data_IF_319483566991
#
_entry.id   IF_319483566991
#
_cell.length_a   1.000
_cell.length_b   1.000
_cell.length_c   1.000
_cell.angle_alpha   90.00
_cell.angle_beta   90.00
_cell.angle_gamma   90.00
#
_symmetry.space_group_name_H-M   'P 1'
#
loop_
_entity.id
_entity.type
_entity.pdbx_description
1 polymer ?
#
# COMPACT_ATOMS: atom_id res chain seq x y z
N UNK A 1 -3.19 44.38 -12.34
CA UNK A 1 -3.51 42.68 -12.69
C UNK A 1 -3.33 41.87 -10.89
N UNK A 2 -4.62 41.83 -10.77
CA UNK A 2 -4.50 41.39 -9.49
C UNK A 2 -3.88 40.00 -8.96
N UNK A 3 -3.26 40.97 -7.30
CA UNK A 3 -2.03 39.45 -6.50
C UNK A 3 -3.21 38.72 -5.84
N UNK A 4 -4.35 38.90 -5.48
CA UNK A 4 -5.45 37.78 -5.15
C UNK A 4 -5.57 36.62 -6.39
N UNK A 5 -5.16 36.75 -7.86
CA UNK A 5 -5.51 35.63 -8.73
C UNK A 5 -4.60 35.38 -8.88
N UNK A 6 -2.81 35.67 -8.80
CA UNK A 6 -1.69 34.73 -8.17
C UNK A 6 -1.77 33.74 -7.08
N UNK A 7 -2.24 34.63 -5.96
CA UNK A 7 -2.09 33.17 -4.76
C UNK A 7 -3.64 32.21 -5.18
N UNK A 8 -4.66 32.92 -6.05
CA UNK A 8 -5.84 31.61 -6.52
C UNK A 8 -4.83 30.59 -7.54
N UNK A 9 -4.12 30.68 -7.97
CA UNK A 9 -3.51 29.62 -9.20
C UNK A 9 -3.18 28.87 -9.04
N UNK A 10 -1.97 28.57 -8.50
CA UNK A 10 -1.54 27.15 -7.52
C UNK A 10 -2.82 26.08 -7.53
N UNK A 11 -4.26 26.58 -6.43
CA UNK A 11 -5.14 25.90 -6.16
C UNK A 11 -5.94 25.43 -7.70
N UNK A 12 -6.13 26.41 -8.16
CA UNK A 12 -6.65 26.20 -9.48
C UNK A 12 -5.93 24.99 -10.37
N UNK A 13 -5.41 25.20 -10.57
CA UNK A 13 -4.69 23.98 -11.62
C UNK A 13 -4.70 22.98 -10.76
N UNK A 14 -4.30 22.67 -9.35
CA UNK A 14 -4.72 21.66 -8.55
C UNK A 14 -5.76 21.21 -8.70
N UNK A 15 -7.14 21.60 -8.89
CA UNK A 15 -8.09 21.38 -9.28
C UNK A 15 -8.41 20.75 -10.73
N UNK A 16 -8.07 21.21 -11.70
CA UNK A 16 -7.63 21.03 -12.72
C UNK A 16 -7.01 19.86 -12.43
N UNK A 17 -5.49 19.67 -12.32
CA UNK A 17 -4.89 18.87 -12.48
C UNK A 17 -6.01 17.47 -11.66
N UNK A 18 -6.40 17.47 -10.75
CA UNK A 18 -7.65 16.63 -10.16
C UNK A 18 -8.65 15.97 -10.37
N UNK A 19 -9.15 16.87 -11.57
CA UNK A 19 -9.96 16.69 -12.90
C UNK A 19 -9.68 15.78 -13.79
N UNK A 20 -8.33 16.19 -14.49
CA UNK A 20 -7.32 15.32 -15.32
C UNK A 20 -6.91 14.05 -15.41
N UNK A 21 -6.76 14.03 -13.81
CA UNK A 21 -6.33 12.38 -13.33
C UNK A 21 -7.25 11.32 -12.85
N UNK A 22 -8.66 12.14 -12.73
CA UNK A 22 -9.87 11.13 -12.37
C UNK A 22 -10.54 10.77 -13.78
N UNK A 23 -10.86 12.24 -14.05
CA UNK A 23 -11.69 11.96 -15.93
C UNK A 23 -11.72 10.53 -16.48
N UNK A 24 -10.08 10.60 -17.01
CA UNK A 24 -9.94 9.75 -18.09
C UNK A 24 -9.91 8.11 -17.31
N UNK A 25 -9.46 7.81 -16.35
CA UNK A 25 -9.43 6.70 -16.03
C UNK A 25 -11.00 6.34 -15.71
N UNK A 26 -11.81 6.93 -15.74
CA UNK A 26 -13.27 6.59 -15.59
C UNK A 26 -13.78 6.01 -17.00
N UNK A 27 -13.19 6.56 -17.61
CA UNK A 27 -14.05 6.47 -19.29
C UNK A 27 -12.72 5.36 -20.08
N UNK A 28 -11.52 4.74 -19.64
CA UNK A 28 -10.75 3.96 -19.79
C UNK A 28 -10.15 3.13 -19.51
N UNK A 29 -8.94 1.82 -19.65
CA UNK A 29 -8.74 1.12 -19.20
C UNK A 29 -7.07 1.37 -19.07
N UNK A 30 -6.34 2.96 -18.56
CA UNK A 30 -5.67 3.76 -18.60
C UNK A 30 -4.65 2.79 -17.50
N UNK A 31 -5.50 3.05 -16.12
CA UNK A 31 -4.78 2.40 -15.19
C UNK A 31 -4.10 0.67 -15.37
N UNK A 32 -5.39 -0.05 -16.04
CA UNK A 32 -4.70 -1.70 -16.30
C UNK A 32 -3.77 -1.18 -17.49
N UNK A 33 -3.90 -0.14 -19.07
CA UNK A 33 -2.83 -0.48 -19.49
C UNK A 33 -1.77 -0.14 -18.95
N UNK A 34 -1.32 0.79 -18.32
CA UNK A 34 -0.28 1.32 -17.95
C UNK A 34 0.80 0.30 -16.74
N UNK A 35 -0.36 -0.75 -16.07
CA UNK A 35 -0.13 -1.49 -15.08
C UNK A 35 0.28 -2.62 -15.82
N UNK A 36 -0.29 -3.24 -17.27
CA UNK A 36 0.08 -3.97 -18.24
C UNK A 36 1.77 -4.39 -18.50
N UNK A 37 2.10 -2.97 -18.52
CA UNK A 37 3.29 -2.80 -18.96
C UNK A 37 4.54 -4.11 -18.09
N UNK A 38 4.23 -3.73 -17.00
CA UNK A 38 5.07 -4.42 -15.94
C UNK A 38 4.56 -5.65 -15.53
N UNK A 39 3.63 -6.28 -16.16
CA UNK A 39 2.93 -7.76 -15.66
C UNK A 39 3.69 -8.67 -16.68
N UNK A 40 4.14 -10.03 -16.52
CA UNK A 40 4.24 -11.38 -16.52
C UNK A 40 3.69 -12.29 -16.61
N UNK A 41 3.39 -13.15 -17.40
CA UNK A 41 2.40 -14.08 -16.62
C UNK A 41 3.33 -15.22 -16.00
N UNK A 42 3.45 -15.91 -14.67
CA UNK A 42 3.84 -16.67 -14.12
C UNK A 42 2.99 -17.52 -13.34
N UNK A 43 3.46 -18.77 -13.08
CA UNK A 43 2.30 -19.69 -12.58
C UNK A 43 1.64 -19.18 -10.80
N UNK A 44 0.58 -19.25 -10.45
CA UNK A 44 0.13 -18.27 -9.27
C UNK A 44 0.26 -19.28 -8.20
N UNK A 45 1.27 -20.49 -8.32
CA UNK A 45 1.91 -21.14 -6.71
C UNK A 45 3.54 -20.30 -6.75
N UNK A 46 4.02 -19.69 -7.22
CA UNK A 46 5.03 -18.68 -7.19
C UNK A 46 4.91 -17.39 -6.50
N UNK A 47 3.41 -16.55 -5.78
CA UNK A 47 2.78 -15.68 -5.23
C UNK A 47 2.53 -14.86 -6.50
N UNK A 48 2.57 -13.64 -6.17
CA UNK A 48 2.16 -12.11 -7.00
C UNK A 48 3.40 -11.42 -7.34
N UNK A 49 4.58 -11.74 -6.91
CA UNK A 49 6.03 -11.11 -7.14
C UNK A 49 6.58 -11.70 -8.05
N UNK A 50 6.26 -13.09 -8.41
CA UNK A 50 7.20 -13.92 -9.74
C UNK A 50 6.45 -13.02 -11.09
N UNK A 51 4.51 -13.02 -10.54
CA UNK A 51 4.06 -11.96 -11.70
C UNK A 51 4.50 -10.52 -12.28
N UNK A 52 5.36 -10.15 -11.37
CA UNK A 52 5.41 -8.72 -11.45
C UNK A 52 7.75 -8.70 -11.15
N UNK A 53 8.16 -9.23 -12.19
CA UNK A 53 9.66 -9.41 -11.79
C UNK A 53 10.49 -7.98 -12.14
N UNK A 54 10.00 -7.04 -12.18
CA UNK A 54 10.58 -6.10 -12.47
C UNK A 54 10.58 -5.26 -10.88
N UNK A 55 9.97 -5.36 -10.22
CA UNK A 55 9.49 -4.79 -8.73
C UNK A 55 10.89 -5.13 -7.99
N UNK A 56 11.82 -6.27 -8.64
CA UNK A 56 12.96 -6.69 -7.87
C UNK A 56 14.02 -6.98 -8.51
N UNK A 57 14.15 -5.75 -9.93
CA UNK A 57 15.40 -5.47 -10.60
C UNK A 57 15.27 -4.29 -10.63
N UNK A 58 16.51 -3.74 -10.95
CA UNK A 58 16.94 -2.46 -10.77
C UNK A 58 16.64 -1.55 -12.24
N UNK A 59 16.07 -0.55 -12.58
CA UNK A 59 16.45 0.19 -11.04
C UNK A 59 14.92 0.16 -9.76
N UNK A 60 14.34 -0.13 -10.52
CA UNK A 60 13.31 -0.51 -9.55
C UNK A 60 13.30 -0.72 -7.98
N UNK A 61 13.80 -1.73 -7.70
CA UNK A 61 14.95 -1.92 -5.91
C UNK A 61 15.46 -0.78 -5.61
N UNK A 62 16.26 -0.42 -6.20
CA UNK A 62 16.48 0.84 -5.75
C UNK A 62 15.81 1.95 -5.59
N UNK A 63 15.15 2.16 -6.56
CA UNK A 63 13.85 3.43 -6.38
C UNK A 63 13.43 3.10 -4.91
N UNK A 64 12.30 2.05 -5.26
CA UNK A 64 11.62 1.74 -3.88
C UNK A 64 12.54 1.73 -2.49
N UNK A 65 13.81 1.50 -2.06
CA UNK A 65 14.91 1.40 -1.47
C UNK A 65 15.01 2.98 -0.77
N UNK A 66 15.23 4.01 -2.07
CA UNK A 66 15.80 4.70 -1.95
C UNK A 66 14.11 5.96 -1.75
N UNK A 67 13.32 6.05 -1.90
CA UNK A 67 11.71 6.07 -1.25
C UNK A 67 11.95 6.50 -0.20
N UNK A 68 11.97 4.86 0.51
CA UNK A 68 11.77 4.74 2.22
C UNK A 68 12.63 5.24 2.96
N UNK A 69 14.08 5.45 2.15
CA UNK A 69 15.65 5.76 2.64
C UNK A 69 15.06 7.48 2.86
N UNK A 70 14.78 8.27 1.80
CA UNK A 70 14.15 9.52 1.55
C UNK A 70 13.12 10.21 2.82
N UNK A 71 12.02 9.33 2.87
CA UNK A 71 11.03 9.43 4.03
C UNK A 71 11.74 10.32 5.12
N UNK A 72 12.62 9.17 5.69
CA UNK A 72 13.80 9.56 7.14
C UNK A 72 14.54 10.31 6.86
N UNK A 73 15.29 10.53 5.43
CA UNK A 73 16.25 11.79 5.52
C UNK A 73 15.33 13.56 5.59
N UNK A 74 14.23 13.37 4.75
CA UNK A 74 13.55 14.70 5.22
C UNK A 74 12.93 15.05 6.34
N UNK A 75 12.14 14.22 6.64
CA UNK A 75 11.75 14.31 8.61
C UNK A 75 12.74 14.52 9.68
N UNK A 76 14.24 13.77 9.39
CA UNK A 76 15.08 13.87 10.17
C UNK A 76 15.65 15.29 9.37
N UNK A 77 15.86 15.48 8.71
CA UNK A 77 16.50 17.01 8.21
C UNK A 77 15.92 17.82 8.40
N UNK A 78 14.91 18.00 8.53
CA UNK A 78 13.74 19.40 8.78
C UNK A 78 13.59 19.61 10.40
N UNK A 79 13.72 17.99 10.98
CA UNK A 79 13.71 18.21 12.80
C UNK A 79 14.79 18.75 12.80
N UNK A 80 16.03 18.32 12.82
CA UNK A 80 17.39 18.80 12.41
C UNK A 80 17.20 19.73 12.71
N UNK A 81 16.94 20.80 11.33
CA UNK A 81 16.88 21.96 11.02
C UNK A 81 15.98 22.88 12.16
N UNK A 82 14.95 22.30 12.57
CA UNK A 82 14.34 23.29 13.47
C UNK A 82 14.95 22.92 15.05
N UNK A 83 15.39 21.64 15.44
CA UNK A 83 16.31 21.50 16.70
C UNK A 83 17.60 22.57 16.48
N UNK A 84 18.42 22.74 15.95
CA UNK A 84 19.36 23.44 15.80
C UNK A 84 19.48 25.28 15.81
N UNK A 85 19.61 25.87 17.41
CA UNK A 85 19.62 26.88 17.01
C UNK A 85 20.10 28.11 16.23
N UNK A 86 21.13 27.48 15.75
CA UNK A 86 21.84 28.44 15.02
C UNK A 86 20.90 28.49 13.68
N UNK A 87 20.84 27.31 12.80
CA UNK A 87 19.43 26.86 11.40
C UNK A 87 18.48 27.26 12.03
N UNK A 88 17.81 27.24 13.05
CA UNK A 88 15.94 27.96 12.99
C UNK A 88 16.21 29.14 13.02
N UNK A 89 17.37 30.02 13.56
CA UNK A 89 17.13 31.30 13.52
C UNK A 89 17.03 32.39 11.58
N UNK A 90 17.62 31.03 10.83
CA UNK A 90 17.60 31.44 9.57
C UNK A 90 15.94 31.45 9.50
N UNK A 91 15.36 32.51 8.94
CA UNK A 91 14.13 32.67 8.51
C UNK A 91 13.90 31.21 7.68
N UNK A 92 14.60 31.57 6.21
CA UNK A 92 14.49 30.88 5.41
C UNK A 92 14.54 29.34 5.76
N UNK A 93 15.57 29.06 6.18
CA UNK A 93 15.59 27.22 6.66
C UNK A 93 14.70 27.12 7.75
N UNK A 94 14.17 27.35 8.84
CA UNK A 94 12.90 27.70 9.49
C UNK A 94 12.07 27.30 9.01
N UNK A 95 11.40 28.30 7.71
CA UNK A 95 10.49 27.82 6.93
C UNK A 95 10.24 26.89 6.31
N UNK A 96 11.28 26.23 5.27
CA UNK A 96 11.43 25.23 4.61
C UNK A 96 11.02 23.98 5.77
N UNK A 97 11.75 24.11 6.98
CA UNK A 97 11.45 22.80 7.86
C UNK A 97 10.20 22.53 8.64
N UNK A 98 9.48 24.15 9.15
CA UNK A 98 7.99 24.09 9.55
C UNK A 98 7.15 23.09 7.98
N UNK A 99 7.56 23.84 6.85
CA UNK A 99 6.79 23.70 5.84
C UNK A 99 6.35 22.27 5.42
N UNK A 100 7.90 21.75 5.57
CA UNK A 100 7.83 20.28 4.60
C UNK A 100 7.82 19.14 5.73
N UNK A 101 7.78 19.43 7.19
CA UNK A 101 7.36 18.51 8.20
C UNK A 101 5.79 18.81 8.54
N UNK A 102 5.17 20.51 8.45
CA UNK A 102 3.53 20.13 7.77
C UNK A 102 2.98 19.49 6.66
N UNK A 103 3.73 19.56 5.52
CA UNK A 103 3.46 18.49 4.34
C UNK A 103 3.89 17.49 4.77
N UNK A 104 4.62 16.64 5.00
CA UNK A 104 4.89 15.30 5.65
C UNK A 104 3.89 14.98 6.53
N UNK A 105 3.28 15.67 7.38
CA UNK A 105 2.45 15.10 8.32
C UNK A 105 0.56 15.27 7.83
N UNK A 106 0.37 16.13 7.51
CA UNK A 106 -0.74 16.39 6.34
C UNK A 106 -1.04 15.78 5.32
N UNK A 107 0.03 15.23 4.81
CA UNK A 107 0.09 15.21 3.27
C UNK A 107 0.26 13.84 3.17
N UNK A 108 2.17 13.20 3.46
CA UNK A 108 1.98 11.86 3.71
C UNK A 108 1.13 10.98 5.09
N UNK A 109 1.42 11.58 5.48
CA UNK A 109 0.82 11.40 7.09
C UNK A 109 -0.66 10.69 7.26
N UNK A 110 -1.36 12.12 7.49
CA UNK A 110 -2.92 12.22 7.06
C UNK A 110 -3.83 11.58 6.13
N UNK A 111 -3.23 12.44 5.04
CA UNK A 111 -4.20 11.94 3.77
C UNK A 111 -3.90 10.95 3.25
N UNK A 112 -2.84 10.49 2.95
CA UNK A 112 -2.59 9.49 1.74
C UNK A 112 -1.98 8.37 3.01
N UNK A 113 -1.83 8.32 4.33
CA UNK A 113 -1.81 6.98 4.96
C UNK A 113 -3.05 6.65 6.09
N UNK A 114 -3.21 7.89 6.50
CA UNK A 114 -4.40 7.77 7.40
C UNK A 114 -5.58 7.68 6.92
N UNK A 115 -6.19 8.48 6.16
CA UNK A 115 -7.33 8.18 5.69
C UNK A 115 -7.61 7.50 4.10
N UNK A 116 -6.84 7.81 3.15
CA UNK A 116 -6.89 7.19 2.02
C UNK A 116 -6.40 5.46 2.10
N UNK A 117 -5.43 5.27 2.59
CA UNK A 117 -5.45 3.69 2.44
C UNK A 117 -6.10 2.73 3.05
N UNK A 118 -6.60 3.38 4.39
CA UNK A 118 -7.63 2.12 4.88
C UNK A 118 -8.99 2.31 4.57
N UNK A 119 -9.82 3.40 4.38
CA UNK A 119 -11.21 4.13 3.76
C UNK A 119 -11.49 3.97 2.15
N UNK A 120 -10.24 3.74 1.51
CA UNK A 120 -10.67 3.77 -0.09
C UNK A 120 -11.07 2.19 -0.44
N UNK A 121 -10.69 1.17 0.07
CA UNK A 121 -10.81 -0.34 -0.37
C UNK A 121 -10.66 -0.76 -2.16
N UNK A 122 -9.43 -0.06 -2.43
CA UNK A 122 -9.07 -0.38 -3.79
C UNK A 122 -8.15 -1.47 -3.91
N UNK A 123 -8.03 -2.15 -4.45
CA UNK A 123 -7.57 -3.90 -4.81
C UNK A 123 -6.08 -2.96 -6.05
N UNK A 124 -5.24 -3.70 -5.26
CA UNK A 124 -4.08 -3.62 -5.79
C UNK A 124 -4.07 -4.22 -7.36
N UNK A 125 -3.04 -3.78 -8.01
CA UNK A 125 -2.94 -4.42 -9.84
C UNK A 125 -2.40 -5.98 -9.43
N UNK A 126 -1.97 -6.41 -8.84
CA UNK A 126 -1.05 -7.81 -8.90
C UNK A 126 -2.22 -8.53 -7.83
N UNK A 127 -3.81 -8.24 -7.70
CA UNK A 127 -4.56 -8.91 -6.81
C UNK A 127 -5.56 -8.87 -8.14
N UNK A 128 -6.18 -7.84 -9.07
CA UNK A 128 -6.87 -8.68 -9.93
C UNK A 128 -6.99 -9.44 -10.96
N UNK A 129 -8.17 -9.53 -11.67
CA UNK A 129 -8.16 -11.29 -12.64
C UNK A 129 -7.74 -10.99 -13.91
N UNK A 130 -7.60 -9.29 -14.48
CA UNK A 130 -6.73 -8.81 -15.78
C UNK A 130 -5.37 -9.59 -15.30
N UNK A 131 -4.50 -9.91 -14.34
CA UNK A 131 -3.20 -9.95 -13.62
C UNK A 131 -3.22 -11.30 -12.85
N UNK A 132 -4.31 -11.88 -13.46
CA UNK A 132 -4.09 -13.32 -12.69
C UNK A 132 -4.94 -13.64 -11.52
N UNK A 133 -5.01 -12.47 -10.53
CA UNK A 133 -5.76 -12.22 -9.33
C UNK A 133 -7.30 -12.60 -9.57
N UNK A 134 -8.25 -12.34 -8.24
CA UNK A 134 -9.90 -12.34 -8.41
C UNK A 134 -9.95 -11.25 -8.11
N UNK A 135 -9.95 -10.24 -7.62
CA UNK A 135 -10.35 -8.79 -7.38
C UNK A 135 -10.81 -7.98 -8.68
N UNK A 136 -11.68 -7.70 -8.93
CA UNK A 136 -12.27 -6.12 -9.62
C UNK A 136 -11.52 -4.78 -10.08
N UNK A 137 -11.07 -4.29 -10.91
CA UNK A 137 -10.94 -3.13 -11.20
C UNK A 137 -11.65 -2.31 -10.13
N UNK A 138 -11.01 -1.04 -9.79
CA UNK A 138 -11.88 0.38 -9.52
C UNK A 138 -11.32 1.31 -9.91
N UNK A 139 -12.06 2.50 -10.70
CA UNK A 139 -11.50 3.56 -11.05
C UNK A 139 -10.78 4.64 -9.64
N UNK A 140 -9.90 5.62 -9.98
CA UNK A 140 -9.52 6.26 -8.76
C UNK A 140 -11.00 6.88 -8.04
N UNK A 141 -10.91 6.98 -6.98
CA UNK A 141 -11.96 7.77 -6.04
C UNK A 141 -13.53 7.06 -5.91
N UNK A 142 -13.48 5.69 -6.55
CA UNK A 142 -14.48 5.28 -6.52
C UNK A 142 -14.04 4.14 -5.12
N UNK A 143 -14.67 4.32 -3.80
CA UNK A 143 -14.45 4.04 -2.54
C UNK A 143 -15.09 2.38 -2.91
N UNK A 144 -14.35 1.59 -2.25
CA UNK A 144 -14.31 -0.04 -1.86
C UNK A 144 -14.79 0.05 -0.49
N UNK A 145 -15.00 -1.30 -0.29
CA UNK A 145 -15.05 -1.75 1.05
C UNK A 145 -13.75 -1.42 2.26
N UNK A 146 -14.01 -0.33 3.19
CA UNK A 146 -13.04 -0.09 4.20
C UNK A 146 -12.07 -1.38 5.02
N UNK A 147 -10.71 -1.04 4.86
CA UNK A 147 -10.00 -1.89 4.85
C UNK A 147 -9.59 -3.37 3.77
N UNK A 148 -10.41 -3.82 2.96
CA UNK A 148 -10.82 -4.38 1.41
C UNK A 148 -9.47 -3.69 0.64
N UNK A 149 -8.56 -3.84 0.82
CA UNK A 149 -7.48 -3.19 -0.66
C UNK A 149 -7.06 -2.20 -0.17
N UNK A 150 -5.55 -2.03 -0.29
CA UNK A 150 -4.88 -0.53 0.40
C UNK A 150 -3.99 -0.06 -1.25
N UNK A 151 -4.46 -0.05 -2.39
CA UNK A 151 -3.60 0.78 -3.36
C UNK A 151 -3.79 2.38 -3.56
N UNK A 152 -4.85 2.76 -3.08
CA UNK A 152 -5.15 4.12 -3.54
C UNK A 152 -4.78 4.75 -1.53
N UNK A 153 -3.88 5.93 -1.81
CA UNK A 153 -2.96 6.43 -2.67
C UNK A 153 -1.51 5.76 -2.61
N UNK A 154 -0.87 6.54 -3.15
CA UNK A 154 0.45 5.79 -3.23
C UNK A 154 1.26 6.53 -2.06
N UNK A 155 1.22 5.86 -1.04
CA UNK A 155 2.06 6.31 0.31
C UNK A 155 3.98 6.41 -0.01
N UNK A 156 4.49 5.58 -0.54
CA UNK A 156 5.90 5.91 -1.59
C UNK A 156 6.08 7.35 -2.06
N UNK A 157 5.43 7.15 -3.54
CA UNK A 157 5.49 8.45 -3.98
C UNK A 157 5.56 9.78 -2.90
N UNK A 158 4.54 9.95 -1.82
CA UNK A 158 4.22 10.92 -1.41
C UNK A 158 5.08 11.62 -1.23
N UNK A 159 6.56 10.87 -0.52
CA UNK A 159 7.52 11.39 -0.42
C UNK A 159 8.18 12.07 -1.21
N UNK A 160 8.62 11.93 -2.43
CA UNK A 160 8.78 12.60 -3.55
C UNK A 160 8.43 13.58 -3.61
N UNK A 161 6.81 13.55 -4.10
CA UNK A 161 6.16 15.17 -4.01
C UNK A 161 6.44 16.14 -2.79
N UNK A 162 6.76 15.21 -1.56
CA UNK A 162 6.73 16.45 -0.29
C UNK A 162 7.72 17.17 -0.58
N UNK A 163 9.07 17.21 -1.61
CA UNK A 163 10.10 17.59 -1.07
C UNK A 163 9.77 19.10 -2.09
N UNK A 164 8.96 19.26 -2.79
CA UNK A 164 8.10 20.20 -3.72
C UNK A 164 7.99 21.26 -2.83
N UNK A 165 7.62 20.82 -1.25
CA UNK A 165 7.18 21.97 -0.05
C UNK A 165 8.46 22.85 -0.04
N UNK A 166 9.74 22.55 -0.28
CA UNK A 166 10.90 23.22 0.02
C UNK A 166 11.11 24.01 -1.03
N UNK A 167 11.08 23.26 -2.22
CA UNK A 167 10.76 24.39 -3.70
C UNK A 167 9.84 25.67 -3.40
N UNK A 168 8.41 25.60 -2.71
CA UNK A 168 7.45 26.24 -2.55
C UNK A 168 7.99 27.48 -1.36
N UNK A 169 8.98 27.13 -0.83
CA UNK A 169 9.65 28.25 0.00
C UNK A 169 10.68 28.68 -0.61
N UNK A 170 11.77 28.12 -0.86
CA UNK A 170 13.20 28.30 -2.21
C UNK A 170 12.35 29.39 -3.06
N UNK A 171 11.39 28.79 -3.72
CA UNK A 171 11.28 30.54 -5.02
C UNK A 171 10.56 32.05 -3.88
N UNK A 172 10.40 32.24 -3.40
CA UNK A 172 10.65 33.58 -2.50
C UNK A 172 11.51 34.27 -2.19
N UNK A 173 12.61 33.52 -2.86
CA UNK A 173 14.35 34.13 -2.11
C UNK A 173 14.96 33.34 -3.83
N UNK A 174 15.03 32.61 -4.29
CA UNK A 174 15.47 32.15 -5.93
C UNK A 174 14.26 31.14 -6.62
N UNK A 175 14.06 32.23 -7.22
CA UNK A 175 13.02 31.59 -8.17
C UNK A 175 13.20 30.66 -9.06
N UNK A 176 14.08 30.63 -9.86
CA UNK A 176 15.10 29.28 -10.88
C UNK A 176 14.72 27.87 -9.94
N UNK A 177 15.68 28.19 -8.99
CA UNK A 177 16.19 27.29 -7.75
C UNK A 177 14.84 26.45 -7.05
N UNK A 178 13.60 27.28 -6.72
CA UNK A 178 12.39 26.81 -6.25
C UNK A 178 11.86 26.25 -7.32
N UNK A 179 11.66 25.97 -8.45
CA UNK A 179 10.85 25.87 -9.72
C UNK A 179 11.70 24.54 -10.13
N UNK A 180 12.96 24.71 -10.08
CA UNK A 180 14.06 23.16 -10.20
C UNK A 180 13.27 22.44 -9.57
N UNK A 181 13.12 22.61 -7.84
CA UNK A 181 12.94 21.56 -6.90
C UNK A 181 11.56 21.26 -7.08
N UNK A 182 10.79 21.92 -7.66
CA UNK A 182 9.37 21.59 -7.57
C UNK A 182 9.23 20.46 -8.76
N UNK A 183 9.99 20.62 -9.79
CA UNK A 183 10.14 19.73 -11.10
C UNK A 183 10.44 18.80 -10.70
N UNK A 184 11.61 18.95 -10.10
CA UNK A 184 12.53 17.77 -9.99
C UNK A 184 11.55 16.72 -8.43
N UNK A 185 10.87 17.52 -7.89
CA UNK A 185 9.85 16.74 -6.89
C UNK A 185 8.94 15.78 -7.41
N UNK A 186 8.26 16.38 -8.53
CA UNK A 186 7.41 15.47 -9.09
C UNK A 186 7.93 14.36 -10.41
N UNK A 187 9.45 14.99 -11.00
CA UNK A 187 10.30 13.81 -11.44
C UNK A 187 10.49 12.61 -10.46
N UNK A 188 10.70 12.97 -8.51
CA UNK A 188 11.20 12.04 -8.04
C UNK A 188 9.79 11.16 -7.51
N UNK A 189 8.91 11.76 -7.41
CA UNK A 189 7.44 11.21 -6.67
C UNK A 189 7.09 10.33 -7.91
N UNK A 190 6.92 10.62 -9.25
CA UNK A 190 7.13 9.89 -10.46
C UNK A 190 7.82 8.60 -10.36
N UNK A 191 9.25 9.17 -10.69
CA UNK A 191 10.06 7.30 -10.33
C UNK A 191 10.17 6.96 -9.09
N UNK A 192 9.66 6.95 -8.25
CA UNK A 192 9.42 6.36 -6.85
C UNK A 192 7.87 5.56 -7.66
N UNK A 193 7.26 6.17 -7.68
CA UNK A 193 5.53 5.61 -8.30
C UNK A 193 5.94 4.98 -9.35
N UNK A 194 6.71 4.62 -10.35
CA UNK A 194 6.95 3.78 -11.45
C UNK A 194 7.32 2.22 -10.21
N UNK A 195 8.33 2.52 -9.46
CA UNK A 195 9.07 1.30 -9.30
C UNK A 195 7.67 0.57 -8.01
N UNK A 196 6.84 1.41 -7.46
CA UNK A 196 5.72 0.64 -7.10
C UNK A 196 4.51 0.29 -7.76
N UNK A 197 4.75 0.87 -9.30
CA UNK A 197 4.03 -0.05 -10.22
C UNK A 197 4.27 -1.52 -11.01
N UNK A 198 5.68 -1.29 -10.50
CA UNK A 198 6.62 -2.35 -11.27
C UNK A 198 6.64 -3.40 -10.30
N UNK A 199 6.07 -3.30 -8.87
CA UNK A 199 5.90 -4.35 -8.12
C UNK A 199 4.18 -4.82 -8.00
N UNK A 200 3.41 -4.09 -8.76
CA UNK A 200 2.24 -4.52 -8.95
C UNK A 200 1.62 -3.89 -7.70
N UNK A 201 1.75 -2.95 -7.04
CA UNK A 201 1.60 -2.39 -5.55
C UNK A 201 0.58 -1.10 -5.67
N UNK A 202 0.30 0.04 -7.11
CA UNK A 202 -0.19 0.74 -7.09
C UNK A 202 -0.36 1.04 -8.62
N UNK A 203 -1.70 1.26 -8.80
CA UNK A 203 -1.60 1.95 -10.08
C UNK A 203 -1.40 3.06 -10.61
N UNK A 204 -1.04 3.85 -12.06
CA UNK A 204 -1.00 5.45 -12.14
C UNK A 204 -1.61 6.37 -11.71
N UNK A 205 -3.15 6.26 -11.34
CA UNK A 205 -3.78 7.32 -10.83
C UNK A 205 -3.36 7.31 -9.56
N UNK A 206 -3.18 5.85 -8.63
CA UNK A 206 -2.25 6.18 -7.48
C UNK A 206 -1.73 7.03 -7.10
N UNK A 207 -0.79 7.08 -7.80
CA UNK A 207 0.65 8.05 -7.99
C UNK A 207 0.10 9.59 -8.07
N UNK A 208 -0.68 9.81 -9.06
CA UNK A 208 -1.04 10.99 -9.65
C UNK A 208 -1.21 11.30 -8.12
N UNK A 209 -2.50 11.26 -7.78
CA UNK A 209 -3.35 11.27 -6.97
C UNK A 209 -2.81 11.31 -5.73
N UNK A 210 -1.69 10.70 -5.06
CA UNK A 210 -0.65 10.60 -4.39
C UNK A 210 -0.30 12.09 -4.47
N UNK A 211 0.24 12.98 -5.32
CA UNK A 211 0.73 14.09 -6.05
C UNK A 211 -0.07 15.07 -5.58
N UNK A 212 -1.32 14.97 -6.00
CA UNK A 212 -2.48 15.98 -5.80
C UNK A 212 -2.45 16.29 -4.34
N UNK A 213 -2.70 15.21 -3.39
CA UNK A 213 -3.01 15.04 -2.09
C UNK A 213 -1.37 15.85 -1.21
N UNK A 214 -0.28 15.56 -1.04
CA UNK A 214 0.68 16.35 -1.11
C UNK A 214 0.94 17.02 -1.27
N UNK A 215 0.55 17.81 -2.84
CA UNK A 215 0.53 19.33 -3.11
C UNK A 215 -0.31 20.02 -2.06
N UNK A 216 -1.70 19.59 -2.18
CA UNK A 216 -2.46 20.06 -1.48
C UNK A 216 -2.35 20.66 0.05
N UNK A 217 -1.39 19.81 0.90
CA UNK A 217 -1.42 19.63 1.72
C UNK A 217 0.15 20.77 1.98
N UNK A 218 1.09 20.40 1.03
CA UNK A 218 2.20 21.47 0.85
C UNK A 218 1.67 22.80 0.66
N UNK A 219 0.62 23.43 -0.20
CA UNK A 219 0.29 24.57 -0.47
C UNK A 219 -0.26 24.97 0.52
N UNK A 220 -1.41 24.13 1.34
CA UNK A 220 -1.82 24.72 2.71
C UNK A 220 -0.84 25.22 3.78
N UNK A 221 0.14 24.03 4.00
CA UNK A 221 1.39 24.40 4.94
C UNK A 221 1.77 25.52 4.57
N UNK A 222 2.58 25.66 3.80
CA UNK A 222 3.15 26.89 2.77
C UNK A 222 2.30 28.33 3.36
N UNK A 223 1.32 28.64 2.85
CA UNK A 223 0.14 29.40 3.18
C UNK A 223 0.20 29.67 4.50
N UNK A 224 -0.31 28.43 5.65
CA UNK A 224 -0.69 29.03 6.96
C UNK A 224 0.69 29.44 7.67
N UNK A 225 1.91 28.85 7.02
CA UNK A 225 3.30 28.89 7.72
C UNK A 225 3.58 30.91 7.14
N UNK A 226 3.54 30.81 6.28
CA UNK A 226 3.74 32.55 5.68
C UNK A 226 2.79 33.39 6.38
N UNK A 227 1.71 33.20 6.65
CA UNK A 227 0.09 33.84 7.18
C UNK A 227 0.85 34.85 8.48
N UNK A 228 0.66 35.90 8.35
CA UNK A 228 0.97 36.62 9.40
C UNK A 228 0.25 36.77 10.68
N UNK A 229 -1.17 36.41 10.88
CA UNK A 229 -1.96 35.68 11.63
C UNK A 229 -1.35 34.43 12.70
N UNK A 230 -1.07 33.59 11.68
CA UNK A 230 -0.60 32.38 12.87
C UNK A 230 0.82 32.62 13.02
N UNK A 231 1.72 33.40 12.67
CA UNK A 231 2.77 34.08 13.08
C UNK A 231 2.92 34.61 14.09
N UNK A 232 1.84 35.78 14.26
CA UNK A 232 1.49 35.93 15.57
C UNK A 232 0.93 35.50 16.50
N UNK A 233 0.38 34.34 16.26
CA UNK A 233 -0.14 33.23 16.85
C UNK A 233 1.02 32.83 17.70
N UNK A 234 1.57 31.95 17.22
CA UNK A 234 2.91 30.98 17.39
C UNK A 234 3.71 31.51 18.06
N UNK A 235 4.34 32.60 17.83
CA UNK A 235 4.82 34.02 19.11
C UNK A 235 4.67 34.12 19.67
N UNK A 236 3.10 33.66 20.51
CA UNK A 236 2.83 33.61 21.80
C UNK A 236 3.42 32.30 22.88
N UNK A 237 3.70 31.34 22.12
CA UNK A 237 3.92 30.33 22.69
C UNK A 237 5.22 30.11 23.04
N UNK A 238 4.63 29.33 24.56
CA UNK A 238 6.35 29.34 25.03
C UNK A 238 7.58 28.66 24.42
N UNK A 239 8.67 28.82 24.58
CA UNK A 239 9.63 27.46 23.36
C UNK A 239 9.68 26.64 23.96
N UNK A 240 9.14 26.12 25.32
CA UNK A 240 9.12 24.41 25.72
C UNK A 240 7.92 23.95 25.06
N UNK A 241 6.80 24.27 24.78
CA UNK A 241 5.86 23.46 24.08
C UNK A 241 6.32 23.49 22.55
N UNK A 242 6.97 24.11 21.83
CA UNK A 242 7.42 23.73 20.81
C UNK A 242 8.82 22.51 20.65
N UNK A 243 9.16 22.18 21.70
CA UNK A 243 10.35 21.25 21.46
C UNK A 243 9.35 19.63 21.87
N UNK A 244 8.40 20.26 22.84
CA UNK A 244 7.35 18.77 23.33
C UNK A 244 6.35 18.57 22.14
N UNK A 245 5.33 19.20 21.56
CA UNK A 245 5.20 18.99 19.67
C UNK A 245 6.58 18.88 18.94
N UNK A 246 7.75 18.67 19.28
CA UNK A 246 8.65 18.23 18.12
C UNK A 246 8.84 16.69 18.87
N UNK A 247 9.06 16.43 19.82
CA UNK A 247 9.60 15.50 20.91
C UNK A 247 8.36 14.67 20.84
N UNK A 248 6.77 14.58 20.97
CA UNK A 248 5.64 14.19 20.22
C UNK A 248 6.15 13.64 19.10
N UNK A 249 6.57 14.02 17.96
CA UNK A 249 6.40 13.98 16.33
C UNK A 249 7.17 13.08 16.50
N UNK A 250 8.55 13.18 17.05
CA UNK A 250 9.63 12.04 16.72
C UNK A 250 9.05 10.85 17.38
N UNK A 251 8.55 10.40 18.68
CA UNK A 251 7.86 9.71 19.04
C UNK A 251 6.59 8.47 18.60
N UNK A 252 6.27 9.66 17.97
CA UNK A 252 5.03 9.06 16.77
C UNK A 252 6.21 8.09 15.60
N UNK A 253 6.76 9.08 15.05
CA UNK A 253 7.71 8.72 13.93
C UNK A 253 8.54 7.47 14.49
N UNK A 254 9.04 7.32 15.62
CA UNK A 254 9.81 6.35 16.27
C UNK A 254 9.02 4.76 16.30
N UNK A 255 7.60 5.22 17.08
CA UNK A 255 6.75 3.81 17.07
C UNK A 255 6.18 3.94 15.77
N UNK A 256 6.04 4.93 14.54
CA UNK A 256 6.00 4.18 13.23
C UNK A 256 6.96 3.29 12.66
N UNK A 257 7.86 3.32 13.06
CA UNK A 257 9.02 3.16 12.30
C UNK A 257 8.98 1.85 13.72
N UNK A 258 9.04 1.40 14.75
CA UNK A 258 9.30 -0.12 15.48
C UNK A 258 8.15 -0.86 14.81
N UNK A 259 7.24 -0.39 14.60
CA UNK A 259 5.53 -1.03 15.36
C UNK A 259 5.32 -1.79 14.01
N UNK A 260 6.19 -1.55 12.66
CA UNK A 260 5.28 -1.89 11.19
C UNK A 260 6.90 -2.50 10.31
N UNK A 261 6.37 -4.26 10.51
CA UNK A 261 7.11 -5.37 10.29
C UNK A 261 6.72 -5.88 9.21
N UNK A 262 7.41 -5.67 8.01
CA UNK A 262 7.41 -7.09 6.91
C UNK A 262 7.11 -8.57 7.20
N UNK A 263 6.35 -9.24 7.11
CA UNK A 263 6.47 -10.60 7.38
C UNK A 263 6.65 -11.39 5.93
N UNK A 264 6.75 -12.66 6.05
CA UNK A 264 6.32 -13.93 4.87
C UNK A 264 6.81 -14.90 5.45
N UNK A 265 6.13 -15.96 4.91
CA UNK A 265 6.32 -17.40 5.70
C UNK A 265 5.96 -17.85 4.21
N UNK A 266 6.78 -19.55 3.37
CA UNK A 266 5.93 -20.05 2.54
C UNK A 266 5.11 -21.13 3.07
N UNK A 267 4.25 -21.81 2.54
CA UNK A 267 2.98 -22.68 2.73
C UNK A 267 3.67 -23.91 1.35
N UNK A 268 3.34 -25.20 2.16
CA UNK A 268 3.41 -26.31 1.26
C UNK A 268 3.44 -27.62 2.30
N UNK A 269 1.99 -27.71 2.10
CA UNK A 269 1.30 -28.79 2.62
C UNK A 269 0.88 -30.26 2.17
N UNK A 270 1.21 -31.23 2.47
CA UNK A 270 0.78 -32.12 1.55
C UNK A 270 0.16 -33.21 3.27
N UNK A 271 -1.13 -33.64 2.25
CA UNK A 271 -2.32 -34.48 2.95
C UNK A 271 -1.86 -36.00 2.15
N UNK A 272 -1.51 -36.98 2.68
CA UNK A 272 -1.43 -37.86 2.07
C UNK A 272 -2.55 -38.94 2.09
N UNK A 273 -2.80 -39.91 0.82
CA UNK A 273 -4.17 -40.42 1.16
C UNK A 273 -3.89 -42.38 1.85
N UNK A 274 -4.56 -41.77 2.86
CA UNK A 274 -3.99 -43.08 3.80
C UNK A 274 -5.19 -43.98 3.43
N UNK A 275 -6.27 -43.26 3.70
CA UNK A 275 -7.70 -44.54 3.68
C UNK A 275 -8.81 -43.80 2.51
N UNK A 276 -9.58 -44.47 1.69
CA UNK A 276 -10.49 -43.04 0.58
C UNK A 276 -11.58 -42.80 1.32
N UNK A 277 -11.87 -43.35 2.75
CA UNK A 277 -13.01 -42.08 3.90
C UNK A 277 -12.26 -41.38 4.78
N UNK A 278 -10.87 -40.88 4.43
CA UNK A 278 -10.48 -39.74 5.18
C UNK A 278 -10.80 -38.40 4.63
N UNK A 279 -11.69 -37.84 5.46
CA UNK A 279 -11.95 -36.21 5.58
C UNK A 279 -10.98 -35.40 5.63
N UNK A 280 -10.71 -34.39 4.40
CA UNK A 280 -9.61 -33.73 4.36
C UNK A 280 -10.01 -32.09 4.80
N UNK A 281 -9.96 -31.46 5.67
CA UNK A 281 -10.24 -29.84 6.36
C UNK A 281 -8.88 -29.26 6.62
N UNK A 282 -9.33 -27.73 5.67
CA UNK A 282 -8.56 -27.18 6.06
C UNK A 282 -8.95 -26.43 6.05
N UNK A 283 -8.42 -25.32 7.23
CA UNK A 283 -8.83 -24.24 7.87
C UNK A 283 -7.90 -22.53 8.06
N UNK A 284 -8.69 -21.99 6.89
CA UNK A 284 -7.18 -21.08 6.41
C UNK A 284 -7.83 -19.17 7.11
N UNK A 285 -7.49 -18.63 7.74
CA UNK A 285 -7.93 -17.91 8.17
C UNK A 285 -8.19 -16.57 7.04
N UNK A 286 -6.49 -16.43 6.72
CA UNK A 286 -6.80 -15.58 5.34
C UNK A 286 -6.23 -16.00 3.87
N UNK A 287 -6.85 -16.51 2.99
CA UNK A 287 -6.70 -17.09 1.46
C UNK A 287 -7.38 -16.83 0.24
N UNK A 288 -6.39 -16.00 -0.64
CA UNK A 288 -6.41 -16.48 -2.07
C UNK A 288 -6.17 -17.45 -2.61
N UNK A 289 -7.29 -18.34 -2.84
CA UNK A 289 -7.41 -19.99 -2.89
C UNK A 289 -7.43 -19.83 -4.14
N UNK A 290 -6.77 -20.41 -5.48
CA UNK A 290 -6.73 -20.97 -6.82
C UNK A 290 -7.35 -22.75 -6.53
N UNK A 291 -8.34 -23.66 -6.75
CA UNK A 291 -8.43 -24.92 -6.45
C UNK A 291 -8.33 -25.64 -7.43
N UNK A 292 -8.03 -27.07 -7.85
CA UNK A 292 -7.69 -27.10 -9.10
C UNK A 292 -7.47 -29.04 -8.85
N UNK A 293 -8.45 -29.65 -9.62
CA UNK A 293 -7.95 -31.31 -9.59
C UNK A 293 -7.32 -31.90 -10.67
N UNK A 294 -6.14 -32.46 -10.00
CA UNK A 294 -4.77 -32.96 -10.73
C UNK A 294 -4.89 -34.54 -10.54
N UNK A 295 -5.27 -35.11 -11.58
CA UNK A 295 -5.38 -36.56 -11.58
C UNK A 295 -3.86 -37.19 -11.54
N UNK A 296 -2.45 -36.51 -11.74
CA UNK A 296 -1.80 -37.07 -11.88
C UNK A 296 -0.99 -37.01 -10.13
N UNK A 297 -1.60 -36.37 -9.26
CA UNK A 297 -0.92 -35.77 -8.13
C UNK A 297 -0.83 -37.25 -7.26
N UNK A 298 0.18 -37.11 -6.43
CA UNK A 298 0.47 -38.20 -5.93
C UNK A 298 -0.21 -38.12 -4.28
N UNK A 299 -0.10 -36.84 -3.52
CA UNK A 299 -1.06 -36.58 -2.69
C UNK A 299 -2.41 -36.26 -2.84
N UNK A 300 -2.94 -36.83 -1.78
CA UNK A 300 -4.19 -36.72 -1.72
C UNK A 300 -4.73 -34.62 -1.98
N UNK A 301 -4.23 -34.26 -1.16
CA UNK A 301 -4.36 -33.21 -1.18
C UNK A 301 -3.27 -32.16 -1.11
N UNK A 302 -2.89 -31.17 -1.67
CA UNK A 302 -1.50 -30.27 -1.73
C UNK A 302 -1.89 -28.69 -1.55
N UNK A 303 -1.48 -28.36 -1.30
CA UNK A 303 -1.65 -26.88 -0.85
C UNK A 303 -0.32 -26.07 -1.20
N UNK A 304 -0.21 -25.45 -1.73
CA UNK A 304 0.87 -24.42 -1.99
C UNK A 304 0.83 -23.09 -2.10
N UNK A 305 1.75 -22.29 -1.45
CA UNK A 305 1.44 -20.80 -1.70
C UNK A 305 2.48 -20.12 -0.92
N UNK A 306 1.84 -18.65 -0.45
CA UNK A 306 3.08 -18.06 0.50
C UNK A 306 1.74 -17.13 1.70
N UNK A 307 2.11 -16.82 2.69
CA UNK A 307 1.39 -16.21 3.26
C UNK A 307 2.25 -14.64 3.37
N UNK A 308 2.40 -13.57 3.14
CA UNK A 308 3.19 -12.23 2.91
C UNK A 308 2.42 -11.18 3.36
N UNK A 309 3.02 -10.38 4.32
CA UNK A 309 2.23 -9.33 4.89
C UNK A 309 3.01 -7.69 5.48
N UNK A 310 2.47 -6.83 5.93
CA UNK A 310 2.90 -5.97 6.66
C UNK A 310 2.16 -6.03 7.89
N UNK A 311 2.61 -6.16 9.43
CA UNK A 311 1.95 -5.72 10.26
C UNK A 311 2.75 -5.42 11.43
N UNK A 312 2.11 -5.21 13.11
CA UNK A 312 2.88 -5.13 14.39
C UNK A 312 4.54 -6.23 14.09
N UNK A 313 5.36 -6.29 15.08
CA UNK A 313 6.16 -7.05 15.65
C UNK A 313 5.98 -8.77 16.33
N UNK A 314 4.70 -8.73 16.55
CA UNK A 314 4.54 -9.30 17.18
C UNK A 314 3.71 -10.42 16.52
N UNK A 315 3.22 -10.05 15.20
CA UNK A 315 2.46 -10.79 13.61
C UNK A 315 3.23 -12.12 13.48
N UNK A 316 2.86 -13.21 13.63
CA UNK A 316 3.21 -14.47 13.28
C UNK A 316 2.29 -15.94 12.84
N UNK A 317 2.70 -16.13 11.89
CA UNK A 317 1.95 -17.40 11.00
C UNK A 317 1.65 -18.69 11.58
N UNK A 318 0.58 -19.32 12.28
CA UNK A 318 0.76 -20.66 12.55
C UNK A 318 0.70 -21.37 12.02
N UNK A 319 0.54 -22.94 11.93
CA UNK A 319 0.23 -23.66 11.21
C UNK A 319 -0.01 -24.98 12.30
N UNK A 320 -1.11 -25.49 12.60
CA UNK A 320 -1.73 -26.32 13.47
C UNK A 320 -2.02 -27.90 12.35
N UNK A 321 -1.72 -29.08 12.90
CA UNK A 321 -2.36 -30.00 11.92
C UNK A 321 -2.66 -30.77 13.20
N UNK A 322 -3.99 -31.18 13.21
CA UNK A 322 -4.54 -32.46 13.77
C UNK A 322 -4.91 -33.60 12.95
N UNK A 323 -4.34 -34.77 13.29
CA UNK A 323 -5.08 -36.25 12.41
C UNK A 323 -5.74 -37.52 13.42
N UNK A 324 -6.71 -37.75 12.39
CA UNK A 324 -7.30 -38.90 13.34
C UNK A 324 -7.80 -39.73 12.93
N UNK A 325 -7.90 -41.26 13.00
CA UNK A 325 -8.48 -42.32 12.03
C UNK A 325 -9.55 -41.90 11.15
N UNK A 326 -10.12 -40.65 11.09
CA UNK A 326 -11.16 -40.40 9.69
C UNK A 326 -11.18 -39.19 9.31
N UNK A 327 -9.88 -38.65 9.43
CA UNK A 327 -10.01 -37.03 9.28
C UNK A 327 -8.25 -36.57 9.42
N UNK A 328 -7.86 -35.41 8.43
CA UNK A 328 -6.79 -34.74 8.38
C UNK A 328 -7.48 -33.29 8.72
N UNK A 329 -6.88 -32.43 9.68
CA UNK A 329 -6.85 -30.97 9.59
C UNK A 329 -5.86 -30.62 9.74
N UNK A 330 -5.73 -29.74 8.69
CA UNK A 330 -5.04 -28.48 8.60
C UNK A 330 -5.53 -27.03 8.67
N UNK A 331 -4.82 -26.35 9.90
CA UNK A 331 -5.14 -25.11 9.96
C UNK A 331 -4.12 -24.14 10.20
N UNK A 332 -4.21 -22.95 8.75
CA UNK A 332 -3.15 -21.85 8.93
C UNK A 332 -4.10 -20.47 9.53
N UNK A 333 -3.02 -20.34 10.46
CA UNK A 333 -3.60 -18.98 11.74
C UNK A 333 -2.73 -18.15 11.66
N UNK A 334 -3.20 -16.89 12.06
CA UNK A 334 -2.01 -15.51 12.21
C UNK A 334 -3.06 -14.90 13.63
N UNK A 335 -1.71 -14.64 13.98
CA UNK A 335 -1.72 -13.60 15.73
C UNK A 335 -0.71 -12.46 15.20
N UNK A 336 -1.39 -11.43 16.42
CA UNK A 336 -1.17 -10.56 16.50
C UNK A 336 -1.79 -9.48 15.53
N UNK A 337 -1.52 -8.23 15.06
CA UNK A 337 -2.42 -6.83 14.63
C UNK A 337 -1.71 -6.73 13.21
N UNK A 338 -2.50 -8.34 12.49
CA UNK A 338 -1.64 -7.32 10.18
C UNK A 338 -2.66 -6.08 10.09
N UNK A 339 -1.88 -5.02 9.28
CA UNK A 339 -2.52 -3.94 8.80
C UNK A 339 -3.03 -4.85 6.75
N UNK A 340 -2.21 -5.84 6.69
CA UNK A 340 -2.54 -6.40 5.59
C UNK A 340 -1.82 -7.47 5.13
N UNK A 341 -2.53 -8.68 4.45
CA UNK A 341 -2.58 -9.77 4.29
C UNK A 341 -2.46 -10.22 2.95
N UNK A 342 -2.13 -10.95 2.51
CA UNK A 342 -1.99 -11.48 1.03
C UNK A 342 -1.20 -12.57 1.10
N UNK A 343 -2.28 -13.97 0.68
CA UNK A 343 -2.19 -15.06 0.84
C UNK A 343 -2.57 -15.70 -0.02
N UNK A 344 -1.44 -15.60 -1.29
CA UNK A 344 -2.38 -16.48 -2.49
C UNK A 344 -1.61 -17.76 -2.21
N UNK A 345 -3.10 -19.03 -2.54
CA UNK A 345 -2.67 -19.85 -2.68
C UNK A 345 -3.17 -21.01 -3.90
N UNK A 346 -2.83 -22.27 -3.97
CA UNK A 346 -3.15 -23.07 -4.98
C UNK A 346 -3.15 -24.29 -4.36
N UNK A 347 -4.59 -24.86 -4.35
CA UNK A 347 -5.16 -26.18 -3.81
C UNK A 347 -5.07 -27.41 -4.77
N UNK A 348 -4.21 -27.91 -5.16
CA UNK A 348 -4.21 -28.96 -5.90
C UNK A 348 -5.02 -30.45 -5.13
N UNK A 349 -6.21 -31.40 -5.55
CA UNK A 349 -7.07 -31.93 -5.49
C UNK A 349 -6.72 -33.26 -6.11
N UNK A 350 -6.78 -34.25 -5.56
CA UNK A 350 -6.68 -36.00 -6.49
C UNK A 350 -8.14 -35.91 -6.72
N UNK A 351 -8.37 -36.24 -7.66
CA UNK A 351 -10.18 -36.54 -8.22
C UNK A 351 -10.70 -37.28 -6.93
N UNK A 352 -10.40 -38.28 -6.48
CA UNK A 352 -11.07 -39.28 -5.23
C UNK A 352 -10.91 -38.83 -3.94
N UNK A 353 -10.16 -37.38 -3.78
CA UNK A 353 -10.12 -37.20 -2.17
C UNK A 353 -11.26 -35.92 -2.23
N UNK A 354 -11.38 -35.53 -3.36
CA UNK A 354 -12.39 -34.08 -4.17
C UNK A 354 -14.38 -34.08 -3.18
N UNK A 355 -14.81 -35.56 -2.62
CA UNK A 355 -15.88 -35.84 -1.70
C UNK A 355 -15.64 -36.00 -0.46
N UNK A 356 -14.66 -35.89 -0.09
CA UNK A 356 -14.11 -36.15 1.35
C UNK A 356 -13.51 -34.30 1.52
N UNK A 357 -13.17 -33.48 0.77
CA UNK A 357 -12.65 -32.11 0.73
C UNK A 357 -13.50 -31.65 1.72
N UNK A 358 -13.00 -30.73 2.59
CA UNK A 358 -13.68 -29.44 3.47
C UNK A 358 -12.53 -28.34 3.41
N UNK A 359 -12.95 -26.99 2.63
CA UNK A 359 -12.48 -26.18 3.17
C UNK A 359 -12.94 -25.10 3.25
N UNK A 360 -12.42 -24.21 4.93
CA UNK A 360 -12.87 -23.56 5.51
C UNK A 360 -11.77 -22.22 5.01
N UNK A 361 -12.57 -20.96 4.74
CA UNK A 361 -11.73 -19.47 4.60
C UNK A 361 -12.51 -18.37 5.88
N UNK A 362 -11.60 -17.92 6.48
CA UNK A 362 -12.04 -17.03 6.97
C UNK A 362 -12.34 -15.43 6.63
N UNK A 363 -10.89 -15.14 5.75
CA UNK A 363 -11.16 -14.29 4.76
C UNK A 363 -10.41 -14.33 3.37
N UNK A 364 -11.01 -13.95 2.70
CA UNK A 364 -10.70 -13.83 0.76
C UNK A 364 -11.40 -14.19 -0.37
N UNK A 365 -10.90 -15.26 -1.05
CA UNK A 365 -11.59 -15.33 -2.49
C UNK A 365 -11.11 -16.82 -2.94
N UNK A 366 -12.15 -17.56 -3.47
CA UNK A 366 -11.86 -18.88 -3.73
C UNK A 366 -12.00 -18.78 -5.47
N UNK A 367 -11.40 -19.29 -6.26
CA UNK A 367 -11.59 -19.52 -7.80
C UNK A 367 -11.26 -21.13 -7.68
N UNK A 368 -12.40 -21.19 -8.63
CA UNK A 368 -12.38 -23.04 -8.82
C UNK A 368 -11.87 -23.46 -10.82
N UNK A 369 -11.11 -23.97 -10.84
CA UNK A 369 -10.65 -24.23 -11.92
C UNK A 369 -11.12 -25.21 -13.05
N UNK A 370 -11.87 -26.15 -11.90
CA UNK A 370 -13.23 -27.08 -12.94
C UNK A 370 -13.95 -27.24 -11.65
N UNK A 371 -14.98 -26.15 -11.59
CA UNK A 371 -16.45 -26.33 -11.23
C UNK A 371 -17.30 -27.38 -11.60
N UNK A 372 -17.28 -28.08 -12.83
CA UNK A 372 -17.53 -29.33 -12.83
C UNK A 372 -17.24 -30.70 -11.80
N UNK A 373 -15.98 -30.41 -12.04
CA UNK A 373 -15.24 -31.65 -10.95
C UNK A 373 -14.90 -31.48 -9.62
N UNK A 374 -15.24 -30.46 -9.06
CA UNK A 374 -15.00 -30.18 -7.97
C UNK A 374 -16.26 -29.69 -7.43
N UNK A 375 -17.57 -30.32 -7.82
CA UNK A 375 -19.25 -30.17 -7.08
C UNK A 375 -19.29 -30.51 -6.30
N UNK A 376 -18.43 -32.00 -5.41
CA UNK A 376 -18.98 -32.52 -4.38
C UNK A 376 -17.82 -32.10 -3.00
N UNK A 377 -17.07 -31.10 -3.63
CA UNK A 377 -16.17 -30.69 -2.25
C UNK A 377 -17.11 -29.58 -1.85
N UNK A 378 -16.78 -29.30 -0.39
CA UNK A 378 -17.27 -28.63 0.27
C UNK A 378 -16.16 -27.36 1.00
N UNK A 379 -16.77 -26.31 -0.03
CA UNK A 379 -15.74 -25.15 0.15
C UNK A 379 -16.78 -23.88 0.92
N UNK A 380 -16.38 -23.83 2.08
CA UNK A 380 -17.01 -22.54 3.18
C UNK A 380 -15.76 -21.18 3.02
N UNK A 381 -16.69 -20.35 2.54
CA UNK A 381 -15.88 -18.97 2.65
C UNK A 381 -16.88 -18.09 3.33
N UNK A 382 -16.43 -17.91 4.52
CA UNK A 382 -16.87 -16.52 5.48
C UNK A 382 -16.34 -15.25 4.88
N UNK A 383 -17.39 -14.75 3.93
CA UNK A 383 -17.67 -13.38 3.60
C UNK A 383 -17.99 -12.67 4.32
N UNK A 384 -17.12 -12.13 5.25
CA UNK A 384 -17.61 -10.78 6.01
C UNK A 384 -17.95 -9.95 5.13
N UNK A 385 -19.32 -9.92 5.18
CA UNK A 385 -20.39 -8.69 4.72
C UNK A 385 -19.48 -7.67 3.26
N UNK A 386 -19.51 -9.00 2.22
CA UNK A 386 -19.82 -8.29 1.12
C UNK A 386 -21.21 -7.94 0.53
N UNK A 387 -22.10 -6.91 0.21
CA UNK A 387 -22.81 -6.54 -0.52
C UNK A 387 -22.76 -7.11 -1.83
N UNK A 388 -23.64 -7.95 -2.29
CA UNK A 388 -23.37 -8.71 -3.63
C UNK A 388 -22.54 -9.49 -4.24
#
# INVERSE_FOLDING_TARGET
MNLRLHAKLPWIALAIAALICTLPFWWSDLDIRAAAHFYQRAPFELGYDASWPMGNQQPYKALYVFGSALSWLIVLASIVAFAVPRWRRHPLVRRMALTTLATVALGTGLLVNGIGKDYTGRPRPRTLQEFGGQAQYRPPLDLGTPGVGKSFPCGHCSVGFAVGAVGLVVMTARPTLGVAIIIGSFLLGGAIGSARMAAGAHFFSDVLWSGILTWAAALTSNALISGQRVRAWVSRWPPWLGYALLGALVVVVIAGLLFVRPFHKRIDVRMVMTDPRTYYVLKLESAALDVRVDPAQSDAVRLQGEVKGVGFPNVRVHEDDSSDATSQVHAIRHSGQAREIFAPMVLSVRPEAVPNLQVEIGRGSVRLADPAALHAAQIHVQVEDAAE
#
